data_IF_117240259656
#
_entry.id   IF_117240259656
#
_cell.length_a   1.000
_cell.length_b   1.000
_cell.length_c   1.000
_cell.angle_alpha   90.00
_cell.angle_beta   90.00
_cell.angle_gamma   90.00
#
_symmetry.space_group_name_H-M   'P 1'
#
loop_
_entity.id
_entity.type
_entity.pdbx_description
1 polymer ?
#
# COMPACT_ATOMS: atom_id res chain seq x y z
N UNK A 1 1.71 -9.99 -19.64
CA UNK A 1 3.26 -10.42 -19.34
C UNK A 1 2.79 -9.24 -17.85
N UNK A 2 2.44 -8.05 -18.36
CA UNK A 2 1.95 -6.79 -17.18
C UNK A 2 1.10 -7.39 -15.79
N UNK A 3 0.66 -8.11 -16.36
CA UNK A 3 -0.22 -8.80 -14.58
C UNK A 3 0.64 -9.23 -13.62
N UNK A 4 1.54 -10.07 -14.04
CA UNK A 4 2.57 -10.73 -13.35
C UNK A 4 3.31 -9.57 -12.79
N UNK A 5 3.97 -8.99 -13.33
CA UNK A 5 5.21 -7.49 -13.09
C UNK A 5 4.31 -6.69 -12.05
N UNK A 6 2.72 -6.77 -12.21
CA UNK A 6 1.60 -5.96 -11.27
C UNK A 6 1.89 -6.78 -10.08
N UNK A 7 1.36 -8.01 -9.84
CA UNK A 7 1.67 -8.63 -8.68
C UNK A 7 2.70 -8.74 -7.89
N UNK A 8 3.87 -8.70 -8.66
CA UNK A 8 5.41 -9.16 -8.21
C UNK A 8 5.37 -7.35 -7.43
N UNK A 9 5.20 -6.02 -8.16
CA UNK A 9 5.23 -5.00 -7.76
C UNK A 9 4.83 -4.91 -6.43
N UNK A 10 3.61 -5.09 -5.88
CA UNK A 10 2.80 -5.28 -4.76
C UNK A 10 3.26 -5.73 -3.75
N UNK A 11 4.26 -6.63 -4.20
CA UNK A 11 4.98 -7.60 -2.73
C UNK A 11 5.77 -6.83 -2.03
N UNK A 12 5.48 -7.37 -0.41
CA UNK A 12 6.78 -6.38 0.60
C UNK A 12 7.90 -7.54 0.43
N UNK A 13 8.87 -6.46 0.78
CA UNK A 13 10.44 -7.34 0.81
C UNK A 13 11.11 -6.15 2.45
N UNK A 14 11.21 -7.21 2.91
CA UNK A 14 12.15 -6.64 4.47
C UNK A 14 13.30 -7.16 4.60
N UNK A 15 14.38 -6.57 4.30
CA UNK A 15 15.88 -6.72 4.21
C UNK A 15 16.30 -6.18 5.66
N UNK A 16 15.52 -5.84 6.57
CA UNK A 16 16.24 -5.11 8.12
C UNK A 16 16.62 -6.32 8.95
N UNK A 17 15.32 -7.29 9.15
CA UNK A 17 16.44 -8.76 9.86
C UNK A 17 16.60 -9.88 9.07
N UNK A 18 17.30 -9.25 8.02
CA UNK A 18 17.74 -10.39 6.82
C UNK A 18 19.04 -11.18 7.48
N UNK A 19 19.84 -12.48 7.71
CA UNK A 19 20.43 -13.12 8.18
C UNK A 19 21.84 -12.91 8.18
N UNK A 20 21.93 -12.31 6.97
CA UNK A 20 23.21 -12.20 6.42
C UNK A 20 23.91 -10.42 6.68
N UNK A 21 22.79 -9.60 7.20
CA UNK A 21 23.34 -8.26 7.81
C UNK A 21 24.32 -8.21 8.69
N UNK A 22 24.76 -9.01 9.01
CA UNK A 22 26.13 -9.24 10.38
C UNK A 22 26.82 -9.80 9.93
N UNK A 23 26.80 -10.88 8.82
CA UNK A 23 27.85 -11.93 7.94
C UNK A 23 29.27 -11.14 7.46
N UNK A 24 30.16 -11.83 7.72
CA UNK A 24 31.18 -10.97 7.54
C UNK A 24 31.36 -10.84 6.20
N UNK A 25 32.58 -9.45 5.76
CA UNK A 25 32.17 -8.72 4.69
C UNK A 25 32.08 -10.12 3.16
N UNK A 26 33.59 -10.64 3.09
CA UNK A 26 33.91 -11.63 1.78
C UNK A 26 32.42 -12.44 1.86
N UNK A 27 31.68 -12.96 3.02
CA UNK A 27 30.83 -13.73 2.84
C UNK A 27 29.00 -13.08 2.19
N UNK A 28 29.31 -12.06 2.68
CA UNK A 28 28.12 -11.06 2.26
C UNK A 28 28.11 -11.24 0.33
N UNK A 29 29.60 -10.60 0.23
CA UNK A 29 29.96 -10.61 -1.83
C UNK A 29 30.18 -11.80 -1.98
N UNK A 30 30.57 -12.70 -1.48
CA UNK A 30 30.35 -14.17 -2.05
C UNK A 30 28.76 -14.43 -2.38
N UNK A 31 28.33 -14.16 -1.22
CA UNK A 31 26.43 -15.08 -1.33
C UNK A 31 25.69 -13.94 -2.64
N UNK A 32 26.02 -12.50 -2.88
CA UNK A 32 25.19 -11.58 -3.44
C UNK A 32 25.74 -11.79 -4.85
N UNK A 33 26.79 -12.25 -5.07
CA UNK A 33 27.23 -12.53 -6.58
C UNK A 33 26.61 -14.24 -7.31
N UNK A 34 26.55 -15.11 -6.41
CA UNK A 34 26.09 -16.58 -6.24
C UNK A 34 24.43 -16.23 -6.59
N UNK A 35 23.78 -15.61 -5.61
CA UNK A 35 22.53 -14.83 -5.46
C UNK A 35 21.76 -14.52 -7.23
N UNK A 36 23.12 -13.44 -7.82
CA UNK A 36 22.56 -12.37 -8.51
C UNK A 36 22.83 -13.53 -10.15
N UNK A 37 23.66 -14.63 -9.99
CA UNK A 37 24.13 -15.77 -10.99
C UNK A 37 22.83 -16.40 -10.79
N UNK A 38 22.46 -17.02 -10.04
CA UNK A 38 21.04 -17.95 -9.88
C UNK A 38 20.38 -17.30 -10.59
N UNK A 39 19.49 -16.30 -9.86
CA UNK A 39 18.17 -15.57 -10.32
C UNK A 39 18.49 -15.19 -11.29
N UNK A 40 19.46 -14.60 -12.21
CA UNK A 40 19.79 -14.35 -13.85
C UNK A 40 19.63 -15.47 -14.93
N UNK A 41 19.63 -16.89 -14.35
CA UNK A 41 19.70 -18.31 -15.19
C UNK A 41 18.19 -18.86 -14.70
N UNK A 42 17.21 -17.71 -13.86
CA UNK A 42 15.83 -18.52 -13.64
C UNK A 42 14.80 -17.80 -14.33
N UNK A 43 14.97 -15.78 -13.47
CA UNK A 43 13.94 -15.32 -13.81
C UNK A 43 13.02 -14.91 -15.04
N UNK A 44 11.88 -14.92 -15.03
CA UNK A 44 11.32 -14.75 -16.10
C UNK A 44 11.03 -12.93 -16.00
N UNK A 45 11.18 -12.74 -15.37
CA UNK A 45 10.86 -10.77 -15.36
C UNK A 45 11.99 -9.96 -14.71
N UNK A 46 13.17 -9.76 -15.73
CA UNK A 46 14.28 -9.28 -15.81
C UNK A 46 14.28 -7.73 -15.13
N UNK A 47 13.14 -7.06 -15.42
CA UNK A 47 13.07 -5.49 -14.66
C UNK A 47 12.93 -6.34 -13.51
N UNK A 48 12.14 -6.58 -12.90
CA UNK A 48 11.93 -6.81 -11.86
C UNK A 48 12.61 -7.44 -11.10
N UNK A 49 12.98 -8.50 -11.11
CA UNK A 49 14.41 -9.24 -10.69
C UNK A 49 15.48 -8.70 -10.54
N UNK A 50 15.73 -7.39 -11.88
CA UNK A 50 17.01 -7.01 -11.05
C UNK A 50 16.86 -5.30 -10.27
N UNK A 51 15.52 -5.06 -10.23
CA UNK A 51 15.54 -4.36 -9.48
C UNK A 51 15.36 -4.48 -8.09
N UNK A 52 15.24 -5.90 -7.97
CA UNK A 52 15.15 -6.60 -6.54
C UNK A 52 16.77 -6.76 -6.32
N UNK A 53 17.59 -7.23 -7.06
CA UNK A 53 18.71 -7.25 -7.24
C UNK A 53 19.86 -6.32 -6.68
N UNK A 54 19.34 -5.24 -7.16
CA UNK A 54 19.94 -3.82 -6.44
C UNK A 54 19.73 -3.55 -5.35
N UNK A 55 18.26 -4.21 -4.84
CA UNK A 55 18.39 -3.88 -3.24
C UNK A 55 18.84 -4.38 -2.20
N UNK A 56 19.58 -6.01 -2.76
CA UNK A 56 20.05 -6.87 -2.39
C UNK A 56 21.31 -6.51 -2.38
N UNK A 57 22.09 -5.59 -3.08
CA UNK A 57 23.17 -5.47 -3.85
C UNK A 57 23.41 -3.91 -2.53
N UNK A 58 22.90 -3.30 -2.41
CA UNK A 58 22.58 -1.91 -1.06
C UNK A 58 22.79 -2.68 -0.49
N UNK A 59 22.19 -3.67 0.20
CA UNK A 59 22.23 -4.02 1.42
C UNK A 59 23.30 -5.18 2.19
N UNK A 60 23.82 -5.82 0.88
CA UNK A 60 24.96 -6.78 0.97
C UNK A 60 25.79 -6.53 0.80
N UNK A 61 26.67 -5.23 -0.59
CA UNK A 61 28.03 -4.90 -1.06
C UNK A 61 28.06 -3.30 -0.23
N UNK A 62 26.83 -2.49 -0.29
CA UNK A 62 26.72 -0.65 -0.96
C UNK A 62 27.31 -0.88 -1.09
N UNK A 63 28.59 0.55 -1.66
CA UNK A 63 29.52 1.21 -1.97
C UNK A 63 30.59 0.26 -2.53
N UNK A 64 30.68 -1.04 -2.16
CA UNK A 64 31.95 -1.88 -2.19
C UNK A 64 31.70 -2.17 -4.11
N UNK A 65 33.01 -2.40 -4.36
CA UNK A 65 33.01 -3.20 -5.79
C UNK A 65 33.03 -4.60 -5.39
N UNK A 66 31.31 -5.22 -6.16
CA UNK A 66 31.59 -6.28 -6.58
C UNK A 66 32.89 -7.55 -6.94
N UNK A 67 32.46 -8.22 -6.49
CA UNK A 67 33.82 -9.51 -6.94
C UNK A 67 33.38 -10.03 -8.33
N UNK A 68 33.59 -10.08 -9.39
CA UNK A 68 33.55 -10.86 -10.63
C UNK A 68 33.49 -13.00 -10.94
N UNK A 69 32.16 -12.48 -10.87
CA UNK A 69 32.03 -14.56 -10.68
C UNK A 69 32.39 -14.81 -12.37
N UNK A 70 33.45 -15.28 -12.58
CA UNK A 70 33.90 -15.76 -13.90
C UNK A 70 33.65 -17.05 -13.93
N UNK A 71 33.87 -17.78 -15.24
CA UNK A 71 33.78 -19.67 -15.34
C UNK A 71 34.63 -20.05 -14.72
N UNK A 72 35.97 -19.87 -14.58
CA UNK A 72 36.71 -20.74 -13.86
C UNK A 72 37.17 -20.48 -11.99
N UNK A 73 36.05 -20.11 -11.67
CA UNK A 73 35.86 -19.79 -10.30
C UNK A 73 34.51 -20.02 -9.78
N UNK A 74 33.81 -19.98 -10.92
CA UNK A 74 32.22 -20.22 -10.17
C UNK A 74 31.50 -21.40 -9.87
N UNK A 75 31.69 -22.51 -10.39
CA UNK A 75 31.61 -24.06 -9.57
C UNK A 75 32.37 -23.74 -7.63
N UNK A 76 33.18 -23.71 -8.08
CA UNK A 76 34.09 -23.62 -6.75
C UNK A 76 33.23 -23.11 -5.71
N UNK A 77 33.23 -21.58 -5.69
CA UNK A 77 32.63 -20.91 -5.07
C UNK A 77 31.19 -21.09 -4.48
N UNK A 78 30.27 -21.44 -5.83
CA UNK A 78 28.81 -22.49 -5.42
C UNK A 78 28.83 -23.37 -4.71
N UNK A 79 29.68 -24.29 -4.61
CA UNK A 79 30.30 -25.00 -3.37
C UNK A 79 30.44 -24.80 -2.67
N UNK A 80 31.22 -24.13 -2.67
CA UNK A 80 31.59 -23.26 -1.19
C UNK A 80 30.84 -22.86 -0.31
N UNK A 81 29.61 -22.26 -0.78
CA UNK A 81 28.47 -21.74 0.29
C UNK A 81 27.72 -22.86 0.71
N UNK A 82 27.15 -23.28 -1.22
CA UNK A 82 25.84 -24.35 -0.60
C UNK A 82 26.11 -25.65 -0.14
N UNK A 83 27.36 -26.13 -0.34
CA UNK A 83 27.91 -27.71 0.08
C UNK A 83 29.64 -28.02 0.45
N UNK A 84 29.87 -26.93 1.29
CA UNK A 84 31.20 -26.89 2.04
C UNK A 84 31.48 -27.48 3.53
N UNK A 85 31.87 -28.86 2.86
CA UNK A 85 32.30 -29.84 3.49
C UNK A 85 33.40 -29.73 5.08
N UNK A 86 34.06 -28.27 4.90
CA UNK A 86 35.17 -28.02 5.47
C UNK A 86 34.37 -26.95 6.36
N UNK A 87 32.77 -26.37 6.22
CA UNK A 87 32.62 -25.19 7.16
C UNK A 87 31.02 -26.00 7.34
N UNK A 88 30.64 -27.36 7.75
CA UNK A 88 29.56 -27.40 8.18
C UNK A 88 28.04 -26.56 8.65
N UNK A 89 28.80 -25.46 9.52
CA UNK A 89 27.89 -24.62 10.11
C UNK A 89 27.21 -23.72 9.19
N UNK A 90 27.67 -23.50 7.85
CA UNK A 90 27.11 -22.59 7.03
C UNK A 90 25.82 -23.37 6.21
N UNK A 91 25.82 -24.54 6.23
CA UNK A 91 24.22 -25.42 5.63
C UNK A 91 23.34 -24.83 5.69
N UNK A 92 22.72 -23.02 6.14
CA UNK A 92 22.21 -22.58 6.56
C UNK A 92 21.99 -21.90 5.31
N UNK A 93 22.98 -21.57 4.71
CA UNK A 93 23.55 -20.63 3.46
C UNK A 93 22.39 -20.68 2.24
N UNK A 94 22.29 -22.43 1.75
CA UNK A 94 21.55 -23.11 0.57
C UNK A 94 20.06 -22.65 1.06
N UNK A 95 19.51 -22.72 1.90
CA UNK A 95 18.00 -22.27 2.45
C UNK A 95 17.99 -20.39 2.31
N UNK A 96 18.23 -20.19 3.16
CA UNK A 96 18.21 -18.96 2.91
C UNK A 96 18.45 -18.30 1.00
N UNK A 97 19.34 -18.69 0.55
CA UNK A 97 19.58 -18.80 -0.97
C UNK A 97 18.17 -19.24 -1.66
N UNK A 98 17.70 -20.27 -1.26
CA UNK A 98 16.85 -20.76 -2.33
C UNK A 98 15.61 -19.41 -1.56
N UNK A 99 15.47 -19.19 -0.24
CA UNK A 99 14.25 -18.71 -0.15
C UNK A 99 14.30 -16.78 -0.63
N UNK A 100 15.54 -16.30 -1.14
CA UNK A 100 15.67 -15.26 -1.66
C UNK A 100 15.27 -15.15 -3.07
N UNK A 101 15.73 -16.47 -3.59
CA UNK A 101 15.86 -16.63 -4.80
C UNK A 101 13.89 -16.78 -5.23
N UNK A 102 13.85 -17.33 -4.18
CA UNK A 102 12.10 -17.24 -4.51
C UNK A 102 11.39 -16.02 -4.18
N UNK A 103 11.61 -15.53 -3.23
CA UNK A 103 11.52 -13.69 -2.98
C UNK A 103 11.81 -12.78 -4.58
N UNK A 104 12.85 -13.24 -5.26
CA UNK A 104 13.15 -12.12 -5.58
C UNK A 104 12.52 -12.78 -7.10
N UNK A 105 12.32 -14.12 -7.51
CA UNK A 105 11.76 -14.51 -9.07
C UNK A 105 10.30 -14.52 -8.95
N UNK A 106 9.81 -14.61 -7.91
CA UNK A 106 8.11 -14.35 -7.18
C UNK A 106 7.16 -14.82 -8.77
N UNK A 107 8.11 -16.52 -9.22
CA UNK A 107 7.46 -17.03 -10.23
C UNK A 107 8.02 -18.85 -10.01
N UNK A 108 6.70 -19.35 -10.02
CA UNK A 108 6.48 -21.07 -9.55
C UNK A 108 7.65 -21.42 -10.57
N UNK A 109 7.71 -21.44 -11.76
CA UNK A 109 8.73 -21.68 -12.88
C UNK A 109 9.97 -21.40 -12.89
N UNK A 110 10.43 -20.08 -12.16
CA UNK A 110 11.67 -19.72 -11.97
C UNK A 110 12.11 -20.83 -10.87
N UNK A 111 11.45 -20.67 -10.08
CA UNK A 111 11.74 -21.15 -8.18
C UNK A 111 12.00 -22.63 -8.46
N UNK A 112 11.32 -23.73 -9.23
CA UNK A 112 11.57 -25.04 -9.67
C UNK A 112 13.05 -25.08 -10.15
N UNK A 113 12.82 -24.16 -11.58
CA UNK A 113 13.90 -23.80 -12.52
C UNK A 113 15.54 -23.87 -11.57
N UNK A 114 15.55 -22.95 -10.33
CA UNK A 114 16.35 -22.68 -9.53
C UNK A 114 16.34 -23.89 -8.84
N UNK A 115 15.54 -24.60 -8.14
CA UNK A 115 16.13 -25.64 -7.11
C UNK A 115 16.21 -26.92 -8.08
N UNK A 116 16.44 -27.30 -9.17
CA UNK A 116 16.83 -27.87 -10.31
C UNK A 116 18.28 -27.63 -10.50
N UNK A 117 18.85 -26.10 -10.55
CA UNK A 117 20.31 -25.96 -10.77
C UNK A 117 20.99 -26.45 -9.54
N UNK A 118 20.07 -25.81 -8.09
CA UNK A 118 20.52 -26.12 -6.97
C UNK A 118 21.15 -27.36 -6.61
N UNK A 119 20.52 -27.96 -7.14
CA UNK A 119 20.24 -29.74 -6.35
C UNK A 119 21.57 -30.11 -7.42
N UNK A 120 21.98 -29.87 -8.40
CA UNK A 120 22.91 -30.03 -9.09
C UNK A 120 24.63 -30.08 -8.23
N UNK A 121 24.31 -29.08 -7.49
CA UNK A 121 26.01 -29.52 -6.01
C UNK A 121 25.46 -29.69 -4.89
N UNK A 122 24.69 -30.80 -5.31
CA UNK A 122 24.04 -30.92 -4.03
C UNK A 122 24.32 -32.44 -3.58
N UNK A 123 24.34 -33.58 -2.71
CA UNK A 123 23.76 -34.92 -2.21
C UNK A 123 22.06 -34.92 -2.31
N UNK A 124 21.91 -36.61 -2.34
CA UNK A 124 20.67 -37.11 -2.64
C UNK A 124 19.74 -36.59 -1.52
N UNK A 125 20.19 -36.28 -0.05
CA UNK A 125 20.12 -36.07 1.18
C UNK A 125 19.62 -34.50 1.26
N UNK A 126 20.75 -33.68 1.03
CA UNK A 126 20.37 -31.96 1.14
C UNK A 126 19.82 -31.88 -0.14
N UNK A 127 19.67 -32.54 -1.06
CA UNK A 127 18.67 -32.51 -2.08
C UNK A 127 17.36 -32.26 -1.95
N UNK A 128 17.10 -33.50 -1.18
CA UNK A 128 15.41 -33.93 -0.49
C UNK A 128 15.01 -32.95 0.84
N UNK A 129 16.23 -32.16 1.22
CA UNK A 129 16.06 -31.03 2.11
C UNK A 129 15.52 -29.40 1.38
N UNK A 130 16.14 -29.14 0.48
CA UNK A 130 15.94 -28.31 -0.31
C UNK A 130 14.18 -28.28 -0.96
N UNK A 131 13.87 -29.39 -1.08
CA UNK A 131 12.87 -29.90 -1.73
C UNK A 131 11.63 -29.62 -0.68
N UNK A 132 11.76 -30.01 0.23
CA UNK A 132 11.49 -29.84 1.39
C UNK A 132 10.82 -28.28 1.56
N UNK A 133 11.96 -27.43 1.95
CA UNK A 133 11.57 -26.11 1.62
C UNK A 133 11.10 -25.56 0.61
N UNK A 134 10.99 -25.92 -0.47
CA UNK A 134 10.59 -25.35 -1.57
C UNK A 134 8.66 -25.93 -1.07
N UNK A 135 8.57 -26.71 -1.00
CA UNK A 135 7.26 -27.35 -0.97
C UNK A 135 6.46 -26.70 0.42
N UNK A 136 7.00 -26.26 1.63
CA UNK A 136 7.25 -25.85 2.82
C UNK A 136 6.56 -24.04 2.45
N UNK A 137 7.44 -23.50 1.04
CA UNK A 137 7.28 -22.41 0.32
C UNK A 137 5.48 -21.93 0.24
N UNK A 138 5.22 -22.91 -0.68
CA UNK A 138 3.85 -22.92 -1.54
C UNK A 138 2.85 -23.86 -0.57
N UNK A 139 2.89 -24.05 1.20
CA UNK A 139 2.08 -24.71 1.51
C UNK A 139 1.58 -23.41 3.08
N UNK A 140 0.49 -23.72 3.35
CA UNK A 140 -0.10 -22.48 4.73
C UNK A 140 0.28 -23.30 5.85
N UNK A 141 0.69 -24.86 5.66
CA UNK A 141 0.56 -25.46 6.73
C UNK A 141 1.72 -24.78 8.10
N UNK A 142 2.26 -25.57 9.11
CA UNK A 142 3.10 -25.21 10.56
C UNK A 142 4.40 -25.43 9.47
N UNK A 143 5.16 -24.55 10.12
CA UNK A 143 6.64 -24.52 9.46
C UNK A 143 7.29 -25.62 10.08
N UNK A 144 8.29 -26.41 9.59
CA UNK A 144 8.60 -27.67 10.19
C UNK A 144 10.42 -27.17 10.84
N UNK A 145 10.02 -27.94 12.06
CA UNK A 145 11.30 -27.33 12.69
C UNK A 145 12.44 -27.22 12.32
N UNK A 146 12.64 -28.10 11.94
CA UNK A 146 13.76 -28.17 11.11
C UNK A 146 14.44 -26.96 10.19
N UNK A 147 13.21 -26.13 9.67
CA UNK A 147 13.39 -24.76 9.08
C UNK A 147 12.82 -23.71 9.75
N UNK A 148 12.78 -23.41 10.79
CA UNK A 148 13.03 -22.55 12.08
C UNK A 148 13.72 -21.20 11.46
N UNK A 149 15.12 -21.85 11.64
CA UNK A 149 16.00 -20.79 11.07
C UNK A 149 16.15 -19.86 9.73
N UNK A 150 14.77 -20.23 8.88
CA UNK A 150 14.48 -19.38 7.85
C UNK A 150 13.25 -18.77 7.38
N UNK A 151 12.74 -18.72 9.05
CA UNK A 151 11.45 -18.88 9.39
C UNK A 151 10.40 -17.22 8.60
N UNK A 152 11.16 -16.26 9.19
CA UNK A 152 11.48 -14.77 8.45
C UNK A 152 11.03 -15.14 6.97
N UNK A 153 11.72 -15.72 6.42
CA UNK A 153 11.75 -15.24 4.77
C UNK A 153 10.70 -16.54 4.17
N UNK A 154 10.71 -17.51 4.71
CA UNK A 154 9.43 -18.36 4.52
C UNK A 154 7.89 -17.53 4.50
N UNK A 155 7.94 -16.94 6.03
CA UNK A 155 6.90 -16.59 5.98
C UNK A 155 6.51 -15.36 5.14
N UNK A 156 7.57 -14.05 4.62
CA UNK A 156 7.64 -13.47 3.82
C UNK A 156 7.01 -13.76 2.71
N UNK A 157 7.62 -14.73 2.06
CA UNK A 157 7.17 -15.07 1.06
C UNK A 157 5.51 -15.61 0.91
N UNK A 158 5.24 -16.47 2.13
CA UNK A 158 3.76 -16.76 2.11
C UNK A 158 2.32 -15.92 2.19
N UNK A 159 3.34 -14.54 2.87
CA UNK A 159 2.43 -13.76 3.04
C UNK A 159 2.22 -12.80 1.90
N UNK A 160 3.34 -12.60 0.94
CA UNK A 160 3.61 -11.94 -0.29
C UNK A 160 2.07 -12.95 -1.07
N UNK A 161 2.26 -14.06 -1.23
CA UNK A 161 1.73 -14.90 -1.81
C UNK A 161 0.13 -15.01 -1.84
N UNK A 162 0.05 -15.33 -0.63
CA UNK A 162 -1.48 -14.93 -0.04
C UNK A 162 -2.39 -13.48 -0.40
N UNK A 163 -1.34 -12.31 -0.43
CA UNK A 163 -2.24 -11.06 -0.35
C UNK A 163 -2.33 -11.14 -2.30
N UNK A 164 -1.40 -11.50 -2.95
CA UNK A 164 -1.63 -11.37 -3.90
C UNK A 164 -2.60 -12.71 -5.20
N UNK A 165 -3.12 -13.36 -4.14
CA UNK A 165 -4.54 -14.12 -4.21
C UNK A 165 -5.16 -13.60 -3.77
N UNK A 166 -5.23 -12.40 -3.05
CA UNK A 166 -6.66 -11.88 -2.82
C UNK A 166 -7.75 -11.15 -3.76
N UNK A 167 -8.73 -11.08 -4.16
CA UNK A 167 -9.15 -9.95 -4.56
C UNK A 167 -8.44 -8.65 -4.61
N UNK A 168 -8.63 -7.94 -5.54
CA UNK A 168 -8.23 -6.32 -5.53
C UNK A 168 -9.06 -5.74 -5.60
N UNK A 169 -9.28 -5.14 -4.24
CA UNK A 169 -10.54 -3.79 -3.95
C UNK A 169 -10.23 -2.80 -4.96
N UNK A 170 -10.97 -2.15 -5.76
CA UNK A 170 -10.69 -0.84 -6.59
C UNK A 170 -11.23 0.50 -6.19
N UNK A 171 -10.51 1.52 -5.59
CA UNK A 171 -11.60 2.36 -4.98
C UNK A 171 -10.87 3.56 -5.85
N UNK A 172 -12.32 4.21 -6.83
CA UNK A 172 -11.64 5.59 -7.65
C UNK A 172 -11.80 7.03 -6.08
N UNK A 173 -11.00 7.87 -6.38
CA UNK A 173 -11.28 8.84 -5.44
C UNK A 173 -11.59 10.00 -6.56
N UNK A 174 -12.23 10.92 -6.46
CA UNK A 174 -12.68 12.48 -7.21
C UNK A 174 -13.02 13.21 -6.21
N UNK A 175 -13.07 14.40 -6.87
CA UNK A 175 -13.37 15.84 -6.51
C UNK A 175 -13.64 17.06 -7.06
N UNK A 176 -14.38 17.82 -6.92
CA UNK A 176 -14.96 18.81 -8.13
C UNK A 176 -13.52 19.63 -8.20
N UNK A 177 -12.81 20.10 -6.66
CA UNK A 177 -12.18 21.09 -6.51
C UNK A 177 -11.12 20.87 -5.54
N UNK A 178 -10.08 21.93 -5.25
CA UNK A 178 -9.15 21.41 -4.24
C UNK A 178 -9.81 21.25 -2.83
N UNK A 179 -10.75 19.95 -2.59
CA UNK A 179 -11.22 19.55 -1.39
C UNK A 179 -10.53 19.13 -0.82
N UNK A 180 -8.86 18.53 -0.87
CA UNK A 180 -8.47 18.28 -0.38
C UNK A 180 -8.14 16.29 -0.20
N UNK A 181 -8.40 16.09 -1.46
CA UNK A 181 -8.58 14.31 -2.31
C UNK A 181 -7.04 14.24 -2.12
N UNK A 182 -5.98 14.25 -2.90
CA UNK A 182 -4.30 14.04 -2.55
C UNK A 182 -4.29 13.96 -1.19
N UNK A 183 -4.61 15.16 0.04
CA UNK A 183 -4.44 15.25 1.45
C UNK A 183 -4.87 13.81 1.71
N UNK A 184 -6.26 13.70 1.42
CA UNK A 184 -7.33 12.54 1.35
C UNK A 184 -6.32 11.25 1.39
N UNK A 185 -6.17 11.12 0.19
CA UNK A 185 -4.94 9.82 -0.35
C UNK A 185 -3.89 9.33 0.71
N UNK A 186 -2.97 10.40 0.94
CA UNK A 186 -1.85 10.74 1.87
C UNK A 186 -2.40 9.84 3.17
N UNK A 187 -3.64 10.53 3.82
CA UNK A 187 -3.93 10.37 5.28
C UNK A 187 -4.67 9.00 4.82
N UNK A 188 -5.48 8.30 4.17
CA UNK A 188 -5.38 6.92 3.48
C UNK A 188 -4.38 5.80 3.68
N UNK A 189 -3.37 6.47 3.14
CA UNK A 189 -1.80 5.36 3.19
C UNK A 189 -1.36 5.84 4.28
N UNK A 190 -0.62 7.17 5.27
CA UNK A 190 -0.26 7.20 6.43
C UNK A 190 0.98 7.58 5.55
N UNK A 191 1.36 8.42 4.70
CA UNK A 191 2.75 8.93 4.00
C UNK A 191 1.97 9.77 3.06
N UNK A 192 3.01 10.66 2.98
CA UNK A 192 3.19 11.70 1.98
C UNK A 192 3.90 10.95 0.26
N UNK A 193 2.57 10.45 -0.65
CA UNK A 193 3.02 9.83 -1.63
C UNK A 193 1.95 10.61 -3.10
N UNK A 194 1.41 11.27 -2.76
CA UNK A 194 0.52 11.90 -3.63
C UNK A 194 0.86 13.49 -3.39
N UNK A 195 0.85 14.49 -4.37
CA UNK A 195 1.15 15.68 -4.44
C UNK A 195 0.03 16.40 -4.10
N UNK A 196 0.22 17.43 -2.74
CA UNK A 196 -0.68 18.09 -2.41
C UNK A 196 -0.59 19.74 -2.46
N UNK A 197 0.41 19.99 -3.41
CA UNK A 197 0.45 21.47 -4.40
C UNK A 197 -1.13 22.16 -4.90
N UNK A 198 -0.96 22.87 -4.60
CA UNK A 198 -1.77 24.45 -5.51
C UNK A 198 -1.54 23.97 -7.00
N UNK A 199 -0.74 23.72 -7.72
CA UNK A 199 -0.47 23.76 -9.06
C UNK A 199 -0.64 22.52 -9.36
N UNK A 200 -1.41 22.34 -10.78
CA UNK A 200 -2.00 21.53 -11.10
C UNK A 200 -1.51 20.03 -11.33
N UNK A 201 -1.77 19.13 -10.61
CA UNK A 201 -1.65 17.81 -10.71
C UNK A 201 -1.68 17.75 -12.46
N UNK A 202 -0.89 17.03 -13.21
CA UNK A 202 -0.87 16.24 -14.12
C UNK A 202 -1.85 15.36 -14.69
N UNK A 203 -2.16 15.70 -15.93
CA UNK A 203 -3.57 15.25 -16.41
C UNK A 203 -3.58 13.54 -16.24
N UNK A 204 -3.10 12.94 -15.61
CA UNK A 204 -3.10 11.07 -15.72
C UNK A 204 -3.40 10.67 -14.25
N UNK A 205 -4.41 9.48 -14.70
CA UNK A 205 -4.75 8.61 -13.27
C UNK A 205 -2.99 7.81 -12.76
N UNK A 206 -3.65 8.02 -11.79
CA UNK A 206 -2.29 7.48 -10.66
C UNK A 206 -2.87 6.38 -9.54
N UNK A 207 -2.22 5.62 -9.64
CA UNK A 207 -2.97 3.98 -9.00
C UNK A 207 -1.84 3.69 -7.77
N UNK A 208 -2.60 3.89 -6.56
CA UNK A 208 -1.91 3.43 -5.32
C UNK A 208 -1.96 2.06 -4.46
N UNK A 209 -1.45 1.46 -4.74
CA UNK A 209 -1.17 0.05 -4.16
C UNK A 209 -1.06 -0.56 -2.64
N UNK A 210 -1.81 -0.85 -1.72
CA UNK A 210 -1.66 -1.74 -1.06
C UNK A 210 -0.51 -2.82 -0.84
N UNK A 211 0.69 -2.56 -0.14
CA UNK A 211 1.67 -3.51 -0.04
C UNK A 211 0.81 -4.31 1.63
N UNK A 212 1.07 -5.84 1.56
CA UNK A 212 0.72 -6.67 2.97
C UNK A 212 1.50 -6.38 4.16
N UNK A 213 2.83 -6.02 4.13
CA UNK A 213 3.37 -5.38 4.78
C UNK A 213 4.22 -4.36 4.83
N UNK A 214 5.01 -3.28 5.61
CA UNK A 214 5.79 -1.94 6.17
C UNK A 214 6.92 -2.60 5.98
N UNK A 215 7.68 -2.42 4.64
CA UNK A 215 8.97 -3.08 4.17
C UNK A 215 9.93 -1.93 4.41
N UNK A 216 9.77 -0.50 4.94
CA UNK A 216 10.09 0.60 4.47
C UNK A 216 10.89 1.09 3.08
N UNK A 217 9.95 0.73 2.32
CA UNK A 217 9.93 1.00 0.72
C UNK A 217 8.71 1.23 0.15
N UNK A 218 9.14 2.36 -0.95
CA UNK A 218 7.69 3.10 -1.61
C UNK A 218 8.50 2.11 -2.96
N UNK A 219 7.16 1.46 -3.99
CA UNK A 219 7.49 1.06 -5.20
C UNK A 219 6.87 2.35 -6.20
N UNK A 220 7.69 2.47 -6.64
CA UNK A 220 7.13 3.26 -8.13
C UNK A 220 7.35 2.79 -9.59
N UNK A 221 6.55 2.93 -10.43
CA UNK A 221 6.41 2.13 -12.05
C UNK A 221 5.89 3.29 -12.63
N UNK A 222 6.89 3.58 -13.32
CA UNK A 222 6.92 4.90 -14.08
C UNK A 222 7.51 4.52 -15.32
N UNK A 223 8.37 5.80 -15.54
CA UNK A 223 9.43 5.27 -17.48
C UNK A 223 10.06 4.35 -17.00
N UNK A 224 10.46 3.77 -15.79
CA UNK A 224 11.28 2.61 -15.21
C UNK A 224 10.64 2.38 -13.78
N UNK A 225 10.82 0.96 -13.44
CA UNK A 225 10.59 0.28 -12.21
C UNK A 225 11.62 0.58 -11.34
N UNK A 226 11.35 1.45 -9.98
CA UNK A 226 11.83 1.72 -8.90
C UNK A 226 11.06 1.20 -7.47
N UNK A 227 11.85 0.20 -6.73
CA UNK A 227 11.54 -0.82 -5.87
C UNK A 227 11.95 0.13 -4.50
N UNK A 228 12.52 1.56 -4.32
CA UNK A 228 12.88 1.94 -3.96
C UNK A 228 12.95 3.51 -3.41
N UNK A 229 11.84 4.39 -4.47
CA UNK A 229 11.38 5.30 -4.63
C UNK A 229 11.27 6.21 -3.56
N UNK A 230 12.60 7.72 -3.96
CA UNK A 230 12.33 8.14 -2.89
C UNK A 230 11.41 9.82 -3.26
N UNK A 231 10.64 10.23 -2.36
CA UNK A 231 9.71 11.80 -2.30
C UNK A 231 10.01 12.17 -3.12
N UNK A 232 11.20 12.50 -3.98
CA UNK A 232 11.76 13.15 -5.41
C UNK A 232 11.16 12.32 -6.44
N UNK A 233 11.59 10.84 -6.32
CA UNK A 233 11.25 10.27 -7.39
C UNK A 233 9.42 10.13 -7.72
N UNK A 234 8.85 10.40 -6.86
CA UNK A 234 7.06 10.28 -6.63
C UNK A 234 6.94 11.34 -7.10
N UNK A 235 7.64 12.58 -6.46
CA UNK A 235 7.01 13.74 -7.46
C UNK A 235 7.41 13.48 -8.88
N UNK A 236 8.79 14.07 -9.44
CA UNK A 236 8.86 13.71 -10.57
C UNK A 236 8.21 12.61 -11.53
N UNK A 237 7.79 11.64 -11.08
CA UNK A 237 7.08 10.56 -11.59
C UNK A 237 5.98 11.10 -11.97
N UNK A 238 4.61 11.70 -11.28
CA UNK A 238 3.79 12.83 -11.70
C UNK A 238 3.73 13.31 -12.56
N UNK A 239 4.69 14.37 -13.08
CA UNK A 239 5.08 15.00 -14.39
C UNK A 239 5.08 14.04 -15.51
N UNK A 240 6.02 13.26 -15.83
CA UNK A 240 6.10 12.05 -16.83
C UNK A 240 5.09 11.63 -17.33
N UNK A 241 4.07 10.85 -16.93
CA UNK A 241 2.92 9.79 -17.11
C UNK A 241 1.68 9.66 -16.19
N UNK A 242 0.94 8.44 -16.62
CA UNK A 242 0.68 7.76 -15.74
C UNK A 242 1.50 6.97 -15.03
N UNK A 243 1.11 7.38 -13.11
CA UNK A 243 2.25 6.42 -12.33
C UNK A 243 1.20 5.20 -11.55
N UNK A 244 2.17 4.16 -11.18
CA UNK A 244 1.14 2.97 -10.17
C UNK A 244 2.75 3.45 -9.11
N UNK A 245 2.36 3.64 -7.94
CA UNK A 245 2.90 3.41 -6.69
C UNK A 245 2.36 2.23 -5.59
N UNK A 246 3.31 1.19 -5.16
CA UNK A 246 2.78 0.66 -4.28
C UNK A 246 3.43 0.62 -2.76
N UNK A 247 2.57 0.82 -1.70
CA UNK A 247 3.37 1.33 -0.24
C UNK A 247 2.20 0.47 0.51
N UNK A 248 2.89 0.21 2.12
CA UNK A 248 1.98 -0.28 2.88
C UNK A 248 1.32 1.06 3.34
N UNK A 249 -0.48 0.47 3.36
CA UNK A 249 -1.05 1.56 3.97
C UNK A 249 -1.23 1.45 5.50
N UNK A 250 -0.81 2.35 5.98
CA UNK A 250 -0.79 2.64 7.93
C UNK A 250 -2.26 2.83 8.04
N UNK A 251 -3.07 1.52 7.68
CA UNK A 251 -4.92 1.98 8.58
C UNK A 251 -4.45 2.15 10.17
N UNK A 252 -5.15 2.49 10.83
CA UNK A 252 -6.01 2.37 12.09
C UNK A 252 -6.63 0.84 12.40
N UNK A 253 -7.36 0.81 11.35
CA UNK A 253 -8.38 -0.54 11.21
C UNK A 253 -6.72 -1.77 10.99
N UNK A 254 -7.20 -2.57 12.26
CA UNK A 254 -6.16 -3.95 12.40
C UNK A 254 -6.93 -5.06 11.99
N UNK A 255 -6.68 -5.51 10.68
CA UNK A 255 -7.09 -6.94 10.51
C UNK A 255 -6.12 -7.58 10.26
N UNK A 256 -6.32 -9.22 10.40
CA UNK A 256 -5.48 -9.87 10.59
C UNK A 256 -4.34 -10.31 8.98
N UNK A 257 -5.34 -10.02 8.29
CA UNK A 257 -4.38 -9.74 6.90
C UNK A 257 -5.24 -8.65 6.35
N UNK A 258 -3.94 -7.98 5.94
CA UNK A 258 -4.44 -6.66 4.95
C UNK A 258 -5.53 -6.94 3.75
N UNK A 259 -5.91 -6.30 3.11
CA UNK A 259 -7.02 -6.36 1.76
C UNK A 259 -5.65 -5.53 0.85
N UNK A 260 -6.09 -6.64 -0.55
CA UNK A 260 -5.61 -5.88 -1.59
C UNK A 260 -6.12 -4.69 -1.73
N UNK A 261 -5.82 -3.58 -1.82
CA UNK A 261 -6.45 -2.16 -2.46
C UNK A 261 -5.95 -2.27 -3.25
N UNK A 262 -5.84 -0.76 -4.44
CA UNK A 262 -5.99 0.12 -5.00
C UNK A 262 -6.78 1.00 -5.39
N UNK A 263 -6.45 2.11 -4.58
CA UNK A 263 -6.70 3.60 -4.75
C UNK A 263 -6.32 4.37 -6.26
N UNK A 264 -7.52 4.84 -6.88
CA UNK A 264 -7.40 5.36 -8.17
C UNK A 264 -7.48 6.66 -7.70
N UNK A 265 -6.73 7.56 -8.70
CA UNK A 265 -6.65 9.19 -8.29
C UNK A 265 -6.70 9.63 -9.66
N UNK A 266 -7.88 10.26 -9.81
CA UNK A 266 -7.84 11.38 -10.64
C UNK A 266 -7.93 12.45 -10.81
N UNK A 267 -7.28 13.08 -12.04
CA UNK A 267 -7.00 14.78 -11.98
C UNK A 267 -7.99 15.41 -11.64
N UNK A 268 -7.98 16.58 -10.88
CA UNK A 268 -8.80 17.18 -10.35
C UNK A 268 -9.76 17.95 -11.65
N UNK A 269 -10.87 17.91 -11.33
CA UNK A 269 -11.79 18.74 -12.69
C UNK A 269 -11.95 20.13 -12.83
N UNK A 270 -11.63 20.68 -11.18
CA UNK A 270 -10.80 22.37 -11.97
C UNK A 270 -9.83 23.12 -11.99
N UNK A 271 -9.00 22.42 -12.80
CA UNK A 271 -8.01 23.20 -13.34
C UNK A 271 -8.65 24.18 -14.43
N UNK A 272 -8.74 25.08 -13.92
CA UNK A 272 -9.15 26.22 -14.92
C UNK A 272 -8.38 26.42 -16.27
N UNK A 273 -7.20 25.59 -16.49
CA UNK A 273 -6.07 25.63 -17.69
C UNK A 273 -6.26 24.13 -18.66
N UNK A 274 -7.51 23.19 -18.15
CA UNK A 274 -7.50 22.63 -18.96
C UNK A 274 -9.07 21.37 -18.90
N UNK A 275 -10.15 21.87 -20.17
CA UNK A 275 -11.02 21.07 -20.14
C UNK A 275 -10.41 19.61 -20.64
N UNK A 276 -9.36 19.14 -20.67
CA UNK A 276 -8.74 17.61 -20.73
C UNK A 276 -8.69 16.78 -19.64
N UNK A 277 -9.06 17.72 -18.51
CA UNK A 277 -8.56 17.02 -16.96
C UNK A 277 -10.31 16.81 -16.50
N UNK A 278 -11.15 17.55 -16.40
CA UNK A 278 -12.58 16.99 -16.39
C UNK A 278 -13.22 15.94 -17.40
N UNK A 279 -12.63 15.72 -19.09
CA UNK A 279 -12.97 14.82 -19.97
C UNK A 279 -12.36 13.60 -19.62
N UNK A 280 -11.06 13.77 -18.74
CA UNK A 280 -10.20 12.10 -18.21
C UNK A 280 -11.14 11.90 -17.05
N UNK A 281 -11.41 12.91 -16.01
CA UNK A 281 -12.12 12.33 -14.85
C UNK A 281 -13.74 11.65 -15.19
N UNK A 282 -14.19 12.34 -16.29
CA UNK A 282 -15.80 11.41 -16.76
C UNK A 282 -15.18 10.63 -17.22
N UNK A 283 -13.95 10.27 -18.47
CA UNK A 283 -14.03 8.82 -18.31
C UNK A 283 -13.49 8.28 -17.69
N UNK A 284 -12.70 8.25 -16.56
CA UNK A 284 -12.40 7.03 -16.08
C UNK A 284 -13.70 7.33 -14.81
N UNK A 285 -14.40 7.49 -14.59
CA UNK A 285 -15.91 7.31 -13.79
C UNK A 285 -16.40 6.32 -14.87
N UNK A 286 -16.34 6.78 -16.32
CA UNK A 286 -17.38 5.42 -17.19
C UNK A 286 -16.42 4.26 -17.23
N UNK A 287 -15.13 4.60 -17.68
CA UNK A 287 -14.66 3.15 -18.13
C UNK A 287 -13.70 2.59 -17.26
N UNK A 288 -13.37 3.16 -16.03
CA UNK A 288 -12.27 2.72 -14.82
C UNK A 288 -13.11 1.30 -14.11
N UNK A 289 -12.51 0.54 -14.07
CA UNK A 289 -13.27 -0.86 -13.06
C UNK A 289 -13.35 -0.40 -11.68
N UNK A 290 -13.58 0.15 -11.44
CA UNK A 290 -13.82 0.12 -9.58
C UNK A 290 -15.27 -0.32 -8.85
N UNK A 291 -14.99 -0.53 -7.50
CA UNK A 291 -16.30 -1.37 -7.03
C UNK A 291 -16.44 -0.33 -5.63
N UNK A 292 -15.61 1.24 -5.57
CA UNK A 292 -16.11 1.99 -4.94
C UNK A 292 -15.71 3.19 -5.15
N UNK A 293 -16.05 4.48 -5.29
CA UNK A 293 -16.21 5.46 -5.45
C UNK A 293 -16.27 6.63 -4.21
N UNK A 294 -14.88 7.34 -3.86
CA UNK A 294 -15.05 8.27 -2.80
C UNK A 294 -15.14 9.60 -3.64
N UNK A 295 -16.40 10.47 -3.71
CA UNK A 295 -16.52 11.91 -3.59
C UNK A 295 -16.04 12.63 -2.68
N UNK A 296 -15.01 13.37 -2.60
CA UNK A 296 -14.27 14.16 -1.52
C UNK A 296 -14.95 15.67 -1.79
N UNK A 297 -15.98 16.00 -1.12
CA UNK A 297 -16.80 17.72 -1.11
C UNK A 297 -15.82 18.45 -0.05
N UNK A 298 -15.74 19.74 0.11
CA UNK A 298 -15.22 20.66 1.08
C UNK A 298 -16.03 21.24 1.69
N UNK A 299 -16.22 21.17 2.89
CA UNK A 299 -17.03 21.73 3.78
C UNK A 299 -17.46 22.74 4.30
N UNK A 300 -16.10 23.77 3.72
CA UNK A 300 -16.13 25.29 3.00
C UNK A 300 -16.94 25.83 2.00
N UNK A 301 -16.85 25.24 1.20
CA UNK A 301 -17.78 25.42 -0.40
C UNK A 301 -18.66 24.57 -0.68
N UNK A 302 -19.40 24.22 -0.02
CA UNK A 302 -20.75 23.76 -0.16
C UNK A 302 -21.95 24.03 -1.26
N UNK A 303 -22.14 23.52 -2.23
CA UNK A 303 -23.73 23.94 -2.66
C UNK A 303 -23.22 25.34 -3.88
N UNK A 304 -22.12 24.75 -4.16
CA UNK A 304 -21.75 25.99 -5.67
C UNK A 304 -22.33 25.12 -6.82
N UNK A 305 -22.52 26.03 -7.87
CA UNK A 305 -23.29 25.44 -9.25
C UNK A 305 -22.19 24.71 -9.56
N UNK A 306 -20.68 24.64 -9.45
CA UNK A 306 -19.88 23.60 -10.01
C UNK A 306 -20.03 22.38 -9.11
N UNK A 307 -20.37 22.35 -7.93
CA UNK A 307 -20.48 21.24 -7.27
C UNK A 307 -21.24 20.51 -7.57
N UNK A 308 -22.66 21.30 -7.63
CA UNK A 308 -24.00 20.32 -7.62
C UNK A 308 -23.99 20.21 -9.07
N UNK A 309 -23.53 20.74 -10.47
CA UNK A 309 -23.50 20.03 -11.21
C UNK A 309 -22.55 18.75 -11.93
N UNK A 310 -21.27 18.96 -10.97
CA UNK A 310 -20.45 17.66 -10.96
C UNK A 310 -21.22 16.21 -10.16
N UNK A 311 -22.04 16.84 -9.19
CA UNK A 311 -22.66 15.44 -8.32
C UNK A 311 -23.67 15.03 -9.02
N UNK A 312 -24.45 15.85 -9.86
CA UNK A 312 -25.53 15.32 -11.06
C UNK A 312 -24.92 14.51 -11.85
N UNK A 313 -23.81 14.84 -12.33
CA UNK A 313 -22.69 14.29 -13.26
C UNK A 313 -22.30 12.95 -12.68
N UNK A 314 -22.09 12.46 -11.71
CA UNK A 314 -21.71 11.31 -10.45
C UNK A 314 -22.91 10.64 -10.34
N UNK A 315 -24.41 10.81 -10.13
CA UNK A 315 -25.35 10.25 -9.81
C UNK A 315 -25.99 10.09 -10.90
N UNK A 316 -25.63 10.52 -12.32
CA UNK A 316 -26.20 9.56 -13.63
C UNK A 316 -25.78 8.86 -13.87
N UNK A 317 -24.01 8.72 -13.89
CA UNK A 317 -22.98 7.71 -14.73
C UNK A 317 -22.67 6.45 -13.21
N UNK A 318 -22.43 6.89 -11.79
CA UNK A 318 -22.02 5.65 -10.97
C UNK A 318 -23.75 4.98 -10.31
N UNK A 319 -23.52 3.90 -9.94
CA UNK A 319 -24.21 3.48 -9.38
C UNK A 319 -24.39 3.88 -7.89
N UNK A 320 -25.48 4.51 -7.08
CA UNK A 320 -25.61 5.29 -5.80
C UNK A 320 -24.87 4.60 -4.79
N UNK A 321 -25.13 3.07 -4.86
CA UNK A 321 -24.73 1.99 -3.97
C UNK A 321 -23.15 1.96 -3.63
N UNK A 322 -22.56 2.75 -4.88
CA UNK A 322 -21.01 2.47 -4.71
C UNK A 322 -20.79 3.92 -4.18
N UNK A 323 -21.11 4.59 -4.06
CA UNK A 323 -20.78 6.06 -4.05
C UNK A 323 -20.74 6.49 -2.57
N UNK A 324 -19.27 7.08 -1.98
CA UNK A 324 -19.07 7.54 -0.32
C UNK A 324 -18.53 8.76 -0.19
N UNK A 325 -19.50 9.79 0.19
CA UNK A 325 -19.34 11.12 0.10
C UNK A 325 -18.16 11.48 1.26
N UNK A 326 -17.16 12.16 1.01
CA UNK A 326 -16.24 12.47 2.31
C UNK A 326 -16.25 13.77 2.24
N UNK A 327 -16.69 14.56 3.71
CA UNK A 327 -17.05 15.75 4.01
C UNK A 327 -15.66 15.84 4.71
N UNK A 328 -14.92 16.84 3.68
CA UNK A 328 -13.48 17.18 4.29
C UNK A 328 -13.20 18.13 4.37
N UNK A 329 -12.55 18.79 5.32
CA UNK A 329 -11.79 20.26 5.70
C UNK A 329 -12.61 20.88 7.02
N UNK A 330 -12.90 19.72 7.83
CA UNK A 330 -14.04 19.99 8.84
C UNK A 330 -12.97 20.37 9.91
N UNK A 331 -11.78 20.53 9.94
CA UNK A 331 -10.19 20.77 11.00
C UNK A 331 -10.69 22.85 10.59
N UNK A 332 -11.35 23.60 9.82
CA UNK A 332 -11.61 24.57 9.79
C UNK A 332 -12.82 25.28 10.16
N UNK A 333 -13.55 24.64 10.32
CA UNK A 333 -14.61 24.48 11.42
C UNK A 333 -14.48 25.64 12.70
N UNK A 334 -15.43 26.74 12.84
CA UNK A 334 -15.48 27.34 14.13
C UNK A 334 -16.92 26.73 15.02
N UNK A 335 -17.43 26.10 16.05
CA UNK A 335 -18.09 25.89 16.82
C UNK A 335 -18.82 27.21 17.16
N UNK A 336 -18.34 28.59 17.47
CA UNK A 336 -18.74 29.98 17.41
C UNK A 336 -19.68 30.55 15.93
N UNK A 337 -19.16 29.90 15.31
CA UNK A 337 -19.40 30.62 13.74
C UNK A 337 -20.78 29.47 12.79
N UNK A 338 -20.39 28.26 13.28
CA UNK A 338 -20.59 27.17 12.10
C UNK A 338 -21.64 26.04 12.79
N UNK A 339 -22.34 25.61 12.28
CA UNK A 339 -22.80 23.99 12.86
C UNK A 339 -22.27 23.17 11.83
N UNK A 340 -21.45 21.88 12.06
CA UNK A 340 -21.45 20.94 11.89
C UNK A 340 -22.16 19.66 10.98
N UNK A 341 -23.41 19.55 12.38
CA UNK A 341 -24.49 18.86 12.19
C UNK A 341 -25.28 19.76 10.80
N UNK A 342 -26.04 21.16 10.68
CA UNK A 342 -26.06 21.80 9.37
C UNK A 342 -25.71 21.20 7.83
N UNK A 343 -24.24 21.13 8.24
CA UNK A 343 -23.71 21.21 7.00
C UNK A 343 -24.02 19.75 6.22
N UNK A 344 -23.37 19.39 7.58
CA UNK A 344 -23.94 17.07 6.93
C UNK A 344 -25.59 17.16 6.68
N UNK A 345 -26.42 18.43 7.13
CA UNK A 345 -27.60 18.02 7.02
C UNK A 345 -27.75 18.80 5.29
N UNK A 346 -27.25 19.65 4.84
CA UNK A 346 -27.07 20.33 3.82
C UNK A 346 -26.85 19.66 2.71
N UNK A 347 -25.58 18.54 2.74
CA UNK A 347 -25.16 17.55 1.91
C UNK A 347 -26.02 16.74 1.81
N UNK A 348 -26.71 16.49 2.97
CA UNK A 348 -28.11 14.88 3.11
C UNK A 348 -29.33 15.64 1.73
N UNK A 349 -29.18 16.38 2.10
CA UNK A 349 -30.73 17.12 1.15
C UNK A 349 -30.35 16.99 -0.17
N UNK A 350 -29.43 17.81 -0.62
CA UNK A 350 -28.38 17.63 -1.74
C UNK A 350 -28.39 16.36 -2.47
N UNK A 351 -28.06 15.59 -1.81
CA UNK A 351 -28.06 14.21 -2.10
C UNK A 351 -29.52 13.06 -2.38
N UNK A 352 -30.41 13.37 -1.53
CA UNK A 352 -31.64 13.10 -1.79
C UNK A 352 -32.29 13.72 -2.84
N UNK A 353 -32.18 14.70 -3.02
CA UNK A 353 -32.57 15.23 -4.37
C UNK A 353 -32.10 15.29 -5.45
N UNK A 354 -31.12 14.34 -5.22
CA UNK A 354 -30.12 13.34 -6.57
C UNK A 354 -30.14 12.15 -6.52
N UNK A 355 -31.17 11.51 -5.60
CA UNK A 355 -32.05 10.44 -5.71
C UNK A 355 -31.09 8.97 -4.93
N UNK A 356 -30.11 9.99 -3.98
CA UNK A 356 -29.28 8.63 -2.91
C UNK A 356 -30.27 8.57 -2.11
N UNK A 357 -30.86 7.74 -1.50
CA UNK A 357 -31.54 7.15 -1.08
C UNK A 357 -31.39 7.47 1.17
N UNK A 358 -30.05 6.71 1.06
CA UNK A 358 -29.26 6.19 1.79
C UNK A 358 -27.79 6.93 1.77
N UNK A 359 -27.53 7.97 1.49
CA UNK A 359 -25.97 8.71 1.29
C UNK A 359 -25.31 8.37 2.53
N UNK A 360 -24.00 7.57 2.30
CA UNK A 360 -23.14 7.57 3.01
C UNK A 360 -22.06 8.60 3.41
N UNK A 361 -21.79 9.33 4.31
CA UNK A 361 -21.36 10.94 4.28
C UNK A 361 -20.46 10.37 5.43
N UNK A 362 -19.29 10.64 5.18
CA UNK A 362 -18.01 10.32 6.19
C UNK A 362 -17.57 11.85 6.57
N UNK A 363 -17.75 12.73 7.39
CA UNK A 363 -17.64 13.81 7.95
C UNK A 363 -15.40 13.90 8.40
N UNK A 364 -14.75 14.48 8.05
CA UNK A 364 -13.42 14.33 8.42
C UNK A 364 -12.22 15.15 8.13
N UNK A 365 -11.37 15.34 8.97
CA UNK A 365 -10.15 15.71 8.67
C UNK A 365 -9.05 15.61 7.79
N UNK A 366 -8.82 15.22 6.70
CA UNK A 366 -7.52 14.43 6.54
C UNK A 366 -6.15 15.04 6.56
N UNK A 367 -6.13 16.35 6.68
CA UNK A 367 -5.04 17.09 7.09
C UNK A 367 -4.57 16.40 8.39
N UNK A 368 -5.64 16.59 9.59
CA UNK A 368 -4.90 16.27 10.87
C UNK A 368 -4.49 14.61 10.55
N UNK A 369 -5.47 13.73 9.93
CA UNK A 369 -5.31 12.62 10.28
C UNK A 369 -3.96 11.80 9.93
N UNK A 370 -3.45 12.79 9.08
CA UNK A 370 -2.20 12.37 8.10
C UNK A 370 -1.15 13.24 9.06
N UNK A 371 -1.14 13.63 9.95
CA UNK A 371 -0.32 14.56 10.81
C UNK A 371 -0.79 13.12 11.76
N UNK A 372 -1.35 13.18 12.10
CA UNK A 372 -1.80 11.96 12.86
C UNK A 372 -1.03 10.76 13.15
N UNK A 373 -1.02 10.08 11.78
CA UNK A 373 0.04 8.84 10.96
C UNK A 373 1.69 9.26 11.29
N UNK A 374 1.71 10.13 10.60
CA UNK A 374 3.08 10.86 10.31
C UNK A 374 3.68 11.05 11.77
N UNK A 375 3.00 11.12 12.96
CA UNK A 375 3.69 11.24 14.20
C UNK A 375 3.62 9.92 14.85
N UNK A 376 2.70 8.82 14.52
CA UNK A 376 2.85 7.66 14.88
C UNK A 376 3.71 6.90 14.66
N UNK A 377 4.36 7.09 13.14
CA UNK A 377 5.06 6.49 12.56
C UNK A 377 6.47 6.51 12.51
N UNK A 378 6.59 8.02 13.50
CA UNK A 378 7.99 9.06 13.72
C UNK A 378 8.26 9.15 12.20
N UNK A 379 7.44 10.32 11.59
CA UNK A 379 7.88 10.75 10.10
C UNK A 379 8.01 11.88 10.40
N UNK A 380 9.21 12.62 9.95
CA UNK A 380 9.60 13.94 9.51
C UNK A 380 8.44 14.96 10.01
N UNK A 381 8.67 15.84 10.67
CA UNK A 381 7.71 16.94 10.33
C UNK A 381 8.03 18.35 10.51
N UNK A 382 7.79 19.53 9.73
CA UNK A 382 8.14 20.54 9.58
C UNK A 382 7.50 21.39 11.48
N UNK A 383 8.33 22.16 11.36
CA UNK A 383 7.80 23.26 12.38
C UNK A 383 6.26 23.57 12.36
N UNK A 384 6.05 24.35 10.97
CA UNK A 384 4.21 24.43 10.84
C UNK A 384 3.37 23.03 10.79
N UNK A 385 4.16 22.08 10.39
CA UNK A 385 2.75 20.52 10.34
C UNK A 385 3.26 20.03 11.89
N UNK A 386 4.26 20.50 12.95
CA UNK A 386 3.90 20.08 14.31
C UNK A 386 3.41 20.71 15.10
N UNK A 387 3.20 22.44 14.93
CA UNK A 387 2.44 23.42 15.26
C UNK A 387 0.58 22.94 15.03
N UNK A 388 0.51 22.80 13.98
CA UNK A 388 -0.55 22.19 13.66
C UNK A 388 -1.43 21.26 14.33
N UNK A 389 -0.31 20.35 14.06
CA UNK A 389 -0.58 18.89 15.07
C UNK A 389 -1.28 19.09 16.42
N UNK A 390 -0.03 19.68 17.31
CA UNK A 390 -0.45 20.30 18.53
C UNK A 390 -1.80 21.04 18.38
N UNK A 391 -2.19 21.81 17.68
CA UNK A 391 -3.21 22.80 17.65
C UNK A 391 -4.64 21.34 17.62
N UNK A 392 -4.28 20.82 16.38
CA UNK A 392 -5.69 20.02 15.80
C UNK A 392 -5.75 18.41 17.50
N UNK A 393 -4.82 18.26 17.99
CA UNK A 393 -5.00 17.35 18.99
C UNK A 393 -5.83 18.16 20.11
N UNK A 394 -5.59 19.54 20.55
CA UNK A 394 -6.61 19.97 21.53
C UNK A 394 -7.73 20.35 20.70
N UNK A 395 -7.82 20.35 19.78
CA UNK A 395 -9.60 20.95 18.92
C UNK A 395 -10.23 19.53 19.19
N UNK A 396 -9.79 18.46 18.44
CA UNK A 396 -10.14 17.37 18.25
C UNK A 396 -10.52 16.08 19.46
N UNK A 397 -9.74 16.67 20.69
CA UNK A 397 -10.39 16.28 22.04
C UNK A 397 -11.20 17.01 22.53
N UNK A 398 -12.34 17.90 21.92
CA UNK A 398 -13.60 18.88 22.66
C UNK A 398 -14.74 17.59 22.41
N UNK A 399 -15.40 17.55 22.64
CA UNK A 399 -16.96 16.47 22.05
C UNK A 399 -17.44 16.98 20.94
N UNK A 400 -17.32 18.64 21.07
CA UNK A 400 -18.05 19.73 19.77
C UNK A 400 -17.56 19.31 18.52
N UNK A 401 -16.20 18.98 18.82
CA UNK A 401 -15.20 18.51 17.51
C UNK A 401 -15.19 17.24 16.67
N UNK A 402 -15.52 16.43 17.48
CA UNK A 402 -15.41 14.88 17.86
C UNK A 402 -16.52 14.42 15.92
N UNK A 403 -15.60 14.12 15.21
CA UNK A 403 -16.47 13.55 13.87
C UNK A 403 -17.42 12.82 13.87
N UNK A 404 -16.88 11.38 15.25
CA UNK A 404 -17.30 10.22 14.84
C UNK A 404 -18.82 9.94 15.16
N UNK A 405 -19.49 11.05 15.81
CA UNK A 405 -20.76 10.97 16.33
C UNK A 405 -21.82 11.42 15.31
N UNK A 406 -20.97 11.74 13.61
CA UNK A 406 -21.95 12.05 12.78
C UNK A 406 -21.84 10.43 11.67
N UNK A 407 -20.75 10.02 12.30
CA UNK A 407 -20.50 8.44 11.46
C UNK A 407 -21.92 7.74 10.91
N UNK A 408 -22.06 6.90 10.24
CA UNK A 408 -23.49 6.19 9.88
C UNK A 408 -23.42 5.10 10.47
N UNK A 409 -24.60 4.92 11.36
CA UNK A 409 -24.83 3.82 12.38
C UNK A 409 -24.38 2.38 11.83
N UNK A 410 -24.11 2.30 10.35
CA UNK A 410 -23.94 0.82 10.31
C UNK A 410 -22.01 0.33 10.83
N UNK A 411 -21.35 1.75 10.88
CA UNK A 411 -20.17 1.86 11.80
C UNK A 411 -19.75 2.11 13.18
N UNK A 412 -21.29 1.77 13.48
CA UNK A 412 -21.12 2.24 15.08
C UNK A 412 -20.13 1.29 16.37
N UNK A 413 -19.91 0.38 15.32
CA UNK A 413 -19.21 -0.12 16.28
C UNK A 413 -17.37 -0.11 16.39
N UNK A 414 -17.59 1.70 16.75
CA UNK A 414 -16.08 2.14 16.84
C UNK A 414 -16.11 1.39 18.00
N UNK A 415 -14.81 0.54 18.48
CA UNK A 415 -14.70 0.37 19.80
C UNK A 415 -13.49 1.29 20.48
N UNK A 416 -13.68 1.92 21.57
CA UNK A 416 -13.49 3.01 22.30
C UNK A 416 -11.84 2.58 21.98
N UNK A 417 -11.05 3.32 21.61
CA UNK A 417 -9.65 3.29 21.41
C UNK A 417 -9.34 2.87 22.57
N UNK A 418 -8.61 1.99 22.38
CA UNK A 418 -7.55 1.94 23.63
C UNK A 418 -6.27 2.27 23.68
N UNK A 419 -5.90 3.52 23.04
CA UNK A 419 -4.89 4.51 23.09
C UNK A 419 -5.11 5.53 22.94
N UNK A 420 -4.24 6.67 23.30
CA UNK A 420 -4.90 8.31 22.78
C UNK A 420 -4.75 8.41 21.41
N UNK A 421 -3.84 8.37 20.37
CA UNK A 421 -3.98 8.58 18.78
C UNK A 421 -5.40 8.14 17.84
N UNK A 422 -5.27 6.59 18.86
CA UNK A 422 -6.26 6.01 17.91
C UNK A 422 -8.04 6.53 18.31
N UNK A 423 -7.53 7.59 19.75
CA UNK A 423 -9.34 8.12 19.68
C UNK A 423 -8.93 9.37 19.26
N UNK A 424 -8.02 9.87 18.58
CA UNK A 424 -7.77 11.04 17.70
C UNK A 424 -8.31 10.72 16.70
N UNK A 425 -7.46 9.46 16.31
CA UNK A 425 -8.29 9.48 14.78
C UNK A 425 -10.13 8.87 14.27
N UNK A 426 -10.26 8.55 15.52
CA UNK A 426 -11.87 8.23 15.48
C UNK A 426 -12.33 9.79 15.59
N UNK A 427 -11.47 10.49 16.41
CA UNK A 427 -12.46 12.31 16.60
C UNK A 427 -12.28 12.75 15.21
N UNK A 428 -11.06 12.26 14.58
CA UNK A 428 -10.87 13.08 13.26
C UNK A 428 -12.20 12.24 11.92
N UNK A 429 -12.56 11.40 12.03
CA UNK A 429 -13.22 10.52 11.05
C UNK A 429 -12.58 10.16 10.32
N UNK A 430 -11.23 9.53 10.40
CA UNK A 430 -10.73 8.68 9.11
C UNK A 430 -10.24 7.47 10.02
N UNK A 431 -10.74 6.39 10.64
CA UNK A 431 -10.92 5.69 11.48
C UNK A 431 -12.57 4.80 10.78
N UNK A 432 -13.49 5.57 10.53
CA UNK A 432 -14.83 5.51 10.41
C UNK A 432 -14.60 5.14 9.06
N UNK A 433 -13.95 5.90 8.28
CA UNK A 433 -13.81 6.04 6.82
C UNK A 433 -13.00 4.91 6.06
N UNK A 434 -12.55 4.12 6.99
CA UNK A 434 -11.02 3.63 6.64
C UNK A 434 -11.94 1.82 7.13
N UNK A 435 -12.95 1.54 7.97
CA UNK A 435 -13.95 0.94 8.33
C UNK A 435 -14.77 0.39 7.34
N UNK A 436 -15.10 1.69 6.80
CA UNK A 436 -16.10 1.31 5.72
C UNK A 436 -15.14 0.79 4.44
N UNK A 437 -14.18 0.92 3.80
CA UNK A 437 -13.50 0.96 3.07
C UNK A 437 -12.64 -0.26 3.27
N UNK A 438 -12.36 -0.88 4.23
CA UNK A 438 -11.08 -1.96 4.57
C UNK A 438 -11.90 -2.83 5.13
N UNK A 439 -13.31 -2.90 5.61
CA UNK A 439 -14.31 -4.22 5.66
C UNK A 439 -14.06 -4.30 7.33
N UNK A 440 -13.59 -3.35 8.35
CA UNK A 440 -13.53 -3.80 10.02
C UNK A 440 -14.87 -4.74 9.83
N UNK A 441 -14.32 -6.34 10.54
CA UNK A 441 -15.10 -7.44 10.83
C UNK A 441 -16.81 -7.29 10.93
N UNK A 442 -17.14 -7.42 10.07
CA UNK A 442 -18.67 -7.26 9.16
C UNK A 442 -18.92 -9.32 9.30
N UNK A 443 -19.12 -9.17 10.48
CA UNK A 443 -19.40 -11.18 10.26
C UNK A 443 -20.08 -11.51 9.34
N UNK A 444 -20.13 -12.35 8.82
CA UNK A 444 -21.18 -12.81 7.18
C UNK A 444 -22.51 -13.07 7.58
N UNK A 445 -22.84 -13.25 9.28
CA UNK A 445 -23.53 -13.67 9.99
C UNK A 445 -24.92 -12.44 9.75
N UNK A 446 -24.22 -11.46 9.97
CA UNK A 446 -25.40 -10.49 9.87
C UNK A 446 -26.24 -10.37 8.30
N UNK A 447 -25.78 -10.24 7.23
CA UNK A 447 -25.95 -10.06 5.94
C UNK A 447 -27.22 -11.48 5.78
N UNK A 448 -27.07 -12.32 6.23
CA UNK A 448 -27.94 -13.30 6.17
C UNK A 448 -29.38 -13.08 7.27
N UNK A 449 -29.09 -12.46 8.34
CA UNK A 449 -30.68 -11.81 9.37
C UNK A 449 -31.29 -10.91 8.69
N UNK A 450 -30.92 -10.19 7.65
CA UNK A 450 -31.49 -9.14 6.95
C UNK A 450 -32.39 -9.17 5.73
N UNK A 451 -32.03 -10.47 5.20
CA UNK A 451 -32.89 -11.46 4.36
C UNK A 451 -33.95 -12.04 4.85
N UNK A 452 -33.95 -12.02 6.22
CA UNK A 452 -35.19 -13.08 6.96
C UNK A 452 -36.90 -12.55 7.79
N UNK A 453 -36.57 -10.92 7.99
CA UNK A 453 -37.28 -9.87 7.88
C UNK A 453 -37.88 -9.52 7.15
#
# INVERSE_FOLDING_TARGET
MEINLRNNFITSHSLISHPLKRAKKKTRIQYYVILEYLVNRCAGFAEYSKARLSQYHAMLIGDESALVLTDGNRERMIRSMVNDWLRPWMWKYRFWLMCDIALIAADKNAIEKALKILMGYLNKRQSAAIGNLVSALFTDETIPQKLLFAEGLIHQFRLNRRFVAQQEIRILITANMSAGKSTLINALIGKQVARTSQEACTANLCYLFNKPVEDGSIHLLGPRLNLYAAYDDLMNAGRAGSSEIASFFRSFVHSDSPSRICLIDTPGVNSAINREHGERTRSALREEHYDKLIYVLNANQLGTDEEIRYLKYVSEYVPKDKVIFVLNKLDNFKSADDSIASSIEGVRNDLLHLGFEEPVICPLSAYFALLLKMKMYGEAMTEDEQDAYDYYVKKFSRAEYDLSVYLPKSSAQVQAAEDKQSALAVSSGLYGLENILYGGKTDEKSIREIQSI
#
